data_IF_413024838814
#
_entry.id   IF_413024838814
#
_cell.length_a   1.000
_cell.length_b   1.000
_cell.length_c   1.000
_cell.angle_alpha   90.00
_cell.angle_beta   90.00
_cell.angle_gamma   90.00
#
_symmetry.space_group_name_H-M   'P 1'
#
loop_
_entity.id
_entity.type
_entity.pdbx_description
1 polymer ?
#
# COMPACT_ATOMS: atom_id res chain seq x y z
N UNK A 1 -3.11 20.59 11.70
CA UNK A 1 -3.98 19.36 12.73
C UNK A 1 -2.74 19.53 13.92
N UNK A 2 -4.08 19.37 14.90
CA UNK A 2 -2.94 19.25 16.29
C UNK A 2 -2.78 17.92 16.82
N UNK A 3 -1.71 18.11 17.66
CA UNK A 3 -1.35 17.17 18.02
C UNK A 3 -1.83 15.83 18.83
N UNK A 4 -3.10 16.40 19.60
CA UNK A 4 -4.37 15.54 19.90
C UNK A 4 -4.97 15.01 18.92
N UNK A 5 -5.51 15.35 17.70
CA UNK A 5 -5.62 14.80 16.75
C UNK A 5 -5.03 13.98 16.24
N UNK A 6 -3.47 13.77 15.95
CA UNK A 6 -2.58 12.83 15.63
C UNK A 6 -3.07 11.94 16.27
N UNK A 7 -2.76 12.00 17.81
CA UNK A 7 -2.79 10.78 18.54
C UNK A 7 -4.20 10.34 18.44
N UNK A 8 -5.33 10.48 18.45
CA UNK A 8 -6.59 9.87 18.64
C UNK A 8 -6.41 9.44 17.26
N UNK A 9 -5.97 9.86 16.06
CA UNK A 9 -6.18 9.34 14.56
C UNK A 9 -5.12 8.09 14.58
N UNK A 10 -3.46 7.95 15.41
CA UNK A 10 -3.05 6.65 15.84
C UNK A 10 -3.64 5.79 16.83
N UNK A 11 -4.35 6.32 17.46
CA UNK A 11 -5.16 5.58 18.63
C UNK A 11 -6.14 4.71 18.09
N UNK A 12 -7.34 5.42 17.36
CA UNK A 12 -7.65 4.76 16.57
C UNK A 12 -7.73 4.16 15.87
N UNK A 13 -6.80 4.12 14.94
CA UNK A 13 -6.01 3.60 13.69
C UNK A 13 -4.83 1.95 14.08
N UNK A 14 -5.08 2.01 15.73
CA UNK A 14 -3.76 1.15 15.85
C UNK A 14 -2.14 1.27 15.14
N UNK A 15 -1.91 2.19 14.75
CA UNK A 15 -0.42 2.75 14.46
C UNK A 15 -0.29 4.05 14.97
N UNK A 16 1.35 4.16 14.93
CA UNK A 16 1.80 5.18 14.86
C UNK A 16 2.67 5.61 13.82
N UNK A 17 2.47 7.06 13.69
CA UNK A 17 2.62 7.63 12.15
C UNK A 17 4.28 7.94 12.34
N UNK A 18 5.19 7.42 11.07
CA UNK A 18 6.04 8.40 11.22
C UNK A 18 6.53 9.90 11.09
N UNK A 19 7.49 9.62 11.62
CA UNK A 19 7.76 11.35 12.38
C UNK A 19 7.90 12.52 10.98
N UNK A 20 8.67 11.97 10.32
CA UNK A 20 8.43 12.53 9.05
C UNK A 20 6.58 13.36 8.74
N UNK A 21 5.95 12.08 8.69
CA UNK A 21 4.60 12.49 8.20
C UNK A 21 4.15 13.16 9.55
N UNK A 22 4.18 12.88 11.21
CA UNK A 22 3.59 13.90 11.95
C UNK A 22 3.95 15.27 11.64
N UNK A 23 4.88 15.42 11.37
CA UNK A 23 5.93 17.29 11.08
C UNK A 23 5.19 17.52 10.13
N UNK A 24 4.64 16.43 9.12
CA UNK A 24 3.11 16.94 7.64
C UNK A 24 2.11 17.51 8.26
N UNK A 25 1.74 17.04 9.28
CA UNK A 25 -0.14 16.80 9.37
C UNK A 25 -0.61 18.42 10.45
N UNK A 26 1.38 18.75 10.98
CA UNK A 26 1.10 19.71 12.17
C UNK A 26 0.90 21.12 11.49
N UNK A 27 1.91 20.69 10.03
CA UNK A 27 2.01 22.36 9.01
C UNK A 27 0.65 22.52 8.31
N UNK A 28 0.66 23.98 8.08
CA UNK A 28 -0.45 24.57 7.65
C UNK A 28 -0.95 23.76 6.09
N UNK A 29 -2.18 23.13 6.18
CA UNK A 29 -2.04 22.65 4.88
C UNK A 29 -1.55 23.76 3.68
N UNK A 30 -0.79 23.64 2.54
CA UNK A 30 -0.86 24.34 1.66
C UNK A 30 -1.59 23.30 0.13
N UNK A 31 -2.62 22.44 0.80
CA UNK A 31 -2.85 21.89 -0.34
C UNK A 31 -1.84 21.04 -1.44
N UNK A 32 -2.28 19.95 -1.78
CA UNK A 32 -1.10 19.26 -2.65
C UNK A 32 -1.52 17.85 -3.12
N UNK A 33 -1.10 17.09 -3.79
CA UNK A 33 -1.47 15.53 -4.15
C UNK A 33 -1.41 14.40 -3.19
N UNK A 34 -1.12 14.58 -1.99
CA UNK A 34 -0.91 14.12 -1.20
C UNK A 34 -2.51 13.83 -0.35
N UNK A 35 -2.81 12.50 0.03
CA UNK A 35 -4.15 12.22 0.69
C UNK A 35 -4.63 12.82 1.93
N UNK A 36 -5.24 13.47 2.38
CA UNK A 36 -5.73 13.88 3.25
C UNK A 36 -6.17 13.35 4.41
N UNK A 37 -5.54 13.22 5.75
CA UNK A 37 -5.81 12.56 7.02
C UNK A 37 -7.41 13.60 7.25
N UNK A 38 -8.24 12.94 7.77
CA UNK A 38 -9.26 13.53 8.05
C UNK A 38 -10.13 12.62 8.81
N UNK A 39 -10.83 13.06 9.82
CA UNK A 39 -11.87 12.36 10.79
C UNK A 39 -13.60 12.17 9.98
N UNK A 40 -14.38 11.47 9.70
CA UNK A 40 -15.59 11.65 8.98
C UNK A 40 -16.13 10.64 10.06
N UNK A 41 -17.52 10.47 9.52
CA UNK A 41 -18.61 9.83 10.61
C UNK A 41 -18.38 8.19 10.49
N UNK A 42 -17.36 7.57 9.71
CA UNK A 42 -17.19 6.18 9.65
C UNK A 42 -15.54 6.24 10.51
N UNK A 43 -15.03 7.61 11.15
CA UNK A 43 -13.76 7.41 11.56
C UNK A 43 -12.45 8.20 11.24
N UNK A 44 -11.78 8.26 11.72
CA UNK A 44 -10.22 8.35 11.07
C UNK A 44 -9.76 7.70 9.88
N UNK A 45 -9.64 8.53 8.34
CA UNK A 45 -8.90 8.16 7.47
C UNK A 45 -8.53 8.67 6.22
N UNK A 46 -8.02 8.40 5.29
CA UNK A 46 -7.46 9.25 4.18
C UNK A 46 -8.56 9.69 3.36
N UNK A 47 -8.35 10.98 3.28
CA UNK A 47 -9.19 11.65 1.88
C UNK A 47 -8.75 11.41 0.37
N UNK A 48 -9.51 10.64 -0.31
CA UNK A 48 -8.57 10.31 -1.94
C UNK A 48 -8.29 9.02 -1.63
N UNK A 49 -7.88 8.39 -0.82
CA UNK A 49 -7.77 6.71 -1.00
C UNK A 49 -9.19 5.63 -0.53
N UNK A 50 -9.16 4.65 -1.33
CA UNK A 50 -10.33 4.01 -1.11
C UNK A 50 -9.69 2.64 -1.41
N UNK A 51 -7.68 2.74 -1.29
CA UNK A 51 -7.50 1.02 -1.80
C UNK A 51 -6.46 0.72 -0.03
N UNK A 52 -5.91 1.51 0.97
CA UNK A 52 -5.79 0.97 2.10
C UNK A 52 -6.73 0.03 3.18
N UNK A 53 -6.59 -1.04 3.07
CA UNK A 53 -6.70 -1.99 4.21
C UNK A 53 -6.81 -1.80 5.43
N UNK A 54 -7.38 -0.99 6.00
CA UNK A 54 -7.51 -0.47 7.50
C UNK A 54 -7.23 -1.71 8.68
N UNK A 55 -7.98 -3.10 7.97
CA UNK A 55 -7.63 -4.35 8.96
C UNK A 55 -6.16 -4.95 8.81
N UNK A 56 -5.14 -4.62 8.03
CA UNK A 56 -4.19 -4.68 8.08
C UNK A 56 -3.01 -3.83 8.06
N UNK A 57 -3.42 -2.74 8.19
CA UNK A 57 -2.33 -1.32 9.10
C UNK A 57 -1.96 -1.89 10.29
N UNK A 58 -2.34 -2.52 11.27
CA UNK A 58 -1.16 -3.01 12.58
C UNK A 58 -0.42 -4.31 11.95
N UNK A 59 -0.42 -4.77 10.36
CA UNK A 59 0.66 -6.02 10.20
C UNK A 59 1.71 -5.61 9.87
N UNK A 60 2.94 -5.64 10.06
CA UNK A 60 4.51 -5.36 9.12
C UNK A 60 3.69 -5.32 7.64
N UNK A 61 4.27 -4.41 6.95
CA UNK A 61 4.41 -4.37 5.65
C UNK A 61 5.56 -5.42 5.15
N UNK A 62 5.53 -6.17 3.95
CA UNK A 62 6.29 -7.18 3.91
C UNK A 62 7.41 -6.62 2.96
N UNK A 63 8.43 -7.26 3.02
CA UNK A 63 9.38 -6.64 1.65
C UNK A 63 9.03 -7.73 1.01
N UNK A 64 8.85 -7.39 -1.00
CA UNK A 64 8.94 -7.95 -1.64
C UNK A 64 9.52 -9.59 -2.31
N UNK A 65 10.59 -9.77 -1.68
CA UNK A 65 11.33 -10.67 -1.70
C UNK A 65 10.71 -11.62 -0.88
N UNK A 66 10.03 -11.53 0.28
CA UNK A 66 9.58 -12.49 1.29
C UNK A 66 8.21 -13.51 0.96
N UNK A 67 7.46 -12.21 -0.16
CA UNK A 67 6.54 -13.55 -0.73
C UNK A 67 6.52 -13.81 -2.15
N UNK A 68 7.30 -13.92 -2.58
CA UNK A 68 7.80 -14.19 -4.33
C UNK A 68 7.58 -15.87 -4.40
N UNK A 69 8.45 -16.96 -3.23
CA UNK A 69 7.66 -18.19 -3.67
C UNK A 69 6.43 -18.58 -3.62
N UNK A 70 5.96 -18.01 -2.04
CA UNK A 70 4.07 -18.15 -2.01
C UNK A 70 3.91 -17.83 -3.50
N UNK A 71 4.33 -16.62 -4.17
CA UNK A 71 3.36 -15.96 -5.30
C UNK A 71 3.17 -16.93 -6.71
N UNK A 72 4.88 -17.41 -6.79
CA UNK A 72 5.01 -18.23 -7.59
C UNK A 72 4.14 -19.49 -7.85
N UNK A 73 4.28 -20.25 -6.29
CA UNK A 73 3.50 -21.12 -5.86
C UNK A 73 1.91 -20.99 -6.67
N UNK A 74 1.37 -19.47 -5.88
CA UNK A 74 -0.12 -19.52 -6.60
C UNK A 74 -0.30 -19.59 -7.70
N UNK A 75 0.54 -19.03 -8.88
CA UNK A 75 0.89 -18.47 -10.20
C UNK A 75 0.57 -19.60 -10.64
N UNK A 76 1.71 -21.21 -10.61
CA UNK A 76 1.54 -22.29 -10.48
C UNK A 76 0.49 -22.86 -10.71
N UNK A 77 -0.13 -22.77 -9.42
CA UNK A 77 -1.62 -23.09 -9.61
C UNK A 77 -3.42 -22.59 -10.18
N UNK A 78 -2.63 -21.49 -10.62
CA UNK A 78 -3.84 -20.98 -11.76
C UNK A 78 -4.44 -21.82 -12.49
N UNK A 79 -5.99 -22.03 -12.40
CA UNK A 79 -7.07 -23.03 -13.39
C UNK A 79 -6.75 -22.63 -14.31
N UNK A 80 -6.38 -24.28 -15.53
CA UNK A 80 -6.49 -23.94 -16.73
C UNK A 80 -7.82 -24.49 -17.98
N UNK A 81 -8.36 -24.12 -18.32
CA UNK A 81 -9.72 -24.73 -18.62
C UNK A 81 -9.46 -26.32 -19.27
N UNK A 82 -8.26 -26.61 -20.18
CA UNK A 82 -7.88 -27.91 -20.08
C UNK A 82 -7.82 -28.86 -19.06
N UNK A 83 -7.90 -29.05 -18.40
CA UNK A 83 -7.84 -29.47 -16.97
C UNK A 83 -9.07 -30.01 -16.11
N UNK A 84 -9.99 -29.17 -16.82
CA UNK A 84 -11.78 -29.52 -16.39
C UNK A 84 -12.34 -30.24 -17.20
N UNK A 85 -13.47 -31.41 -16.81
CA UNK A 85 -14.50 -31.76 -17.27
C UNK A 85 -15.24 -31.01 -18.19
N UNK A 86 -15.49 -29.76 -17.74
CA UNK A 86 -16.65 -28.65 -18.00
C UNK A 86 -16.32 -27.74 -17.27
N UNK A 87 -17.02 -26.06 -18.10
CA UNK A 87 -17.13 -24.99 -17.92
C UNK A 87 -17.24 -24.38 -16.16
N UNK A 88 -18.17 -25.53 -15.79
CA UNK A 88 -18.85 -24.98 -14.19
C UNK A 88 -17.83 -25.55 -13.25
N UNK A 89 -17.11 -26.53 -13.68
CA UNK A 89 -16.02 -27.03 -12.47
C UNK A 89 -14.73 -26.15 -13.12
N UNK A 90 -14.72 -25.58 -13.96
CA UNK A 90 -13.59 -25.27 -14.41
C UNK A 90 -13.67 -23.23 -13.31
N UNK A 91 -15.07 -22.82 -13.78
CA UNK A 91 -15.22 -21.57 -13.11
C UNK A 91 -15.27 -22.01 -11.55
N UNK A 92 -15.61 -22.48 -10.87
CA UNK A 92 -15.91 -23.05 -9.58
C UNK A 92 -14.51 -22.95 -9.08
N UNK A 93 -13.39 -23.77 -9.75
CA UNK A 93 -11.80 -23.64 -9.72
C UNK A 93 -11.51 -22.53 -9.36
N UNK A 94 -11.71 -21.59 -10.72
CA UNK A 94 -11.20 -20.05 -11.30
C UNK A 94 -11.16 -19.70 -10.05
N UNK A 95 -12.79 -19.47 -9.10
CA UNK A 95 -13.06 -18.41 -8.16
C UNK A 95 -12.38 -18.59 -7.02
N UNK A 96 -12.15 -19.75 -6.63
CA UNK A 96 -11.22 -20.23 -5.28
C UNK A 96 -10.13 -19.51 -5.59
N UNK A 97 -9.25 -20.20 -7.10
CA UNK A 97 -8.24 -19.24 -6.89
C UNK A 97 -8.14 -17.92 -6.65
N UNK A 98 -9.21 -17.44 -7.63
CA UNK A 98 -8.99 -15.35 -7.28
C UNK A 98 -9.48 -15.50 -6.50
N UNK A 99 -10.08 -16.02 -5.39
CA UNK A 99 -10.47 -15.23 -4.44
C UNK A 99 -8.96 -15.29 -3.29
N UNK A 100 -8.52 -16.58 -3.25
CA UNK A 100 -7.00 -16.54 -2.45
C UNK A 100 -6.29 -15.55 -2.89
N UNK A 101 -6.12 -15.27 -4.34
CA UNK A 101 -4.92 -14.49 -5.54
C UNK A 101 -5.49 -12.48 -4.52
N UNK A 102 -6.55 -12.80 -4.60
CA UNK A 102 -7.34 -11.22 -4.06
C UNK A 102 -6.87 -11.39 -2.37
N UNK A 103 -6.86 -12.17 -1.74
CA UNK A 103 -6.28 -11.66 -0.49
C UNK A 103 -4.84 -11.84 0.16
N UNK A 104 -4.18 -12.22 -1.30
CA UNK A 104 -3.15 -12.53 -1.65
C UNK A 104 -1.98 -11.14 -1.67
N UNK A 105 -2.28 -10.64 -2.96
CA UNK A 105 -2.20 -8.97 -3.44
C UNK A 105 -2.59 -8.28 -2.17
N UNK A 106 -3.65 -8.18 -1.72
CA UNK A 106 -3.99 -7.70 -0.08
C UNK A 106 -2.97 -7.53 0.70
N UNK A 107 -2.92 -8.58 1.26
CA UNK A 107 -1.39 -8.50 2.14
C UNK A 107 -0.13 -8.00 1.47
N UNK A 108 0.26 -7.73 0.42
CA UNK A 108 1.37 -6.94 -0.28
C UNK A 108 1.56 -5.47 0.27
N UNK A 109 0.31 -5.14 0.93
CA UNK A 109 0.32 -3.53 1.41
C UNK A 109 -0.20 -3.54 2.52
N UNK A 110 -0.03 -4.45 3.22
CA UNK A 110 -0.07 -4.71 4.76
C UNK A 110 0.56 -3.33 4.99
N UNK A 111 0.51 -2.70 6.44
CA UNK A 111 1.16 -1.64 7.51
C UNK A 111 1.87 -0.60 6.09
N UNK A 112 0.91 -0.12 5.17
CA UNK A 112 1.41 0.58 4.11
C UNK A 112 -0.06 1.36 4.29
N UNK A 113 0.34 2.95 3.74
CA UNK A 113 -1.03 3.77 2.84
C UNK A 113 -0.52 4.36 1.88
N UNK A 114 -2.15 4.24 1.03
CA UNK A 114 -2.09 4.78 -0.49
C UNK A 114 -2.45 6.61 -0.15
N UNK A 115 -0.57 7.12 0.06
CA UNK A 115 -0.76 8.26 0.66
C UNK A 115 -0.73 9.54 -1.29
N UNK A 116 -0.57 8.92 -2.26
CA UNK A 116 -0.74 9.77 -3.55
C UNK A 116 -1.60 8.60 -4.53
N UNK A 117 -2.32 9.18 -5.01
CA UNK A 117 -2.67 8.13 -6.46
C UNK A 117 -2.07 9.15 -7.82
N UNK A 118 -1.48 8.04 -8.67
CA UNK A 118 -0.68 8.80 -9.50
C UNK A 118 -0.79 8.55 -11.12
N UNK A 119 -2.37 7.76 -11.33
CA UNK A 119 -3.53 7.72 -12.88
C UNK A 119 -2.73 6.29 -13.18
N UNK A 120 -3.24 5.65 -13.76
CA UNK A 120 -3.66 4.54 -14.18
C UNK A 120 -3.34 2.86 -13.30
N UNK A 121 -3.68 3.50 -12.24
CA UNK A 121 -3.96 2.45 -10.94
C UNK A 121 -2.27 2.42 -10.06
N UNK A 122 -1.43 3.32 -10.64
CA UNK A 122 -0.28 3.01 -9.50
C UNK A 122 -0.59 4.07 -8.88
N UNK A 123 -0.38 3.90 -7.75
CA UNK A 123 0.21 4.82 -6.44
C UNK A 123 1.31 4.72 -5.76
N UNK A 124 1.31 5.60 -4.92
CA UNK A 124 2.51 6.32 -3.89
C UNK A 124 2.20 5.50 -2.51
N UNK A 125 2.83 4.47 -1.58
CA UNK A 125 2.60 3.98 -0.36
C UNK A 125 3.98 4.74 0.55
N UNK A 126 2.88 4.85 1.90
CA UNK A 126 4.06 5.46 2.88
C UNK A 126 3.65 4.17 3.94
N UNK A 127 4.67 3.30 4.22
CA UNK A 127 4.89 2.49 5.17
C UNK A 127 4.56 3.25 7.03
N UNK A 128 4.01 2.41 7.28
CA UNK A 128 3.38 2.94 8.78
C UNK A 128 3.38 1.94 9.57
N UNK A 129 3.89 0.52 9.32
CA UNK A 129 4.33 -0.55 10.44
C UNK A 129 5.26 -1.45 10.03
N UNK A 130 5.87 -1.78 10.78
CA UNK A 130 7.11 -3.14 10.45
C UNK A 130 8.85 -2.70 10.20
N UNK A 131 9.57 -3.37 9.78
CA UNK A 131 10.70 -2.67 9.50
C UNK A 131 11.00 -1.17 8.56
N UNK A 132 10.15 -1.26 7.63
CA UNK A 132 10.34 -0.30 6.82
C UNK A 132 9.60 1.01 7.08
N UNK A 133 8.93 0.85 8.17
CA UNK A 133 8.15 2.06 8.39
C UNK A 133 9.03 3.45 8.38
N UNK A 134 8.35 4.34 7.87
CA UNK A 134 8.71 5.62 7.12
C UNK A 134 9.48 5.92 5.96
N UNK A 135 9.44 4.57 5.18
CA UNK A 135 9.88 4.66 4.21
C UNK A 135 8.69 5.07 2.77
N UNK A 136 9.03 5.29 1.46
CA UNK A 136 8.20 5.45 0.67
C UNK A 136 8.22 4.52 -0.63
N UNK A 137 7.35 3.78 -0.83
CA UNK A 137 7.20 2.66 -1.95
C UNK A 137 6.44 3.45 -3.17
N UNK A 138 6.68 2.18 -4.61
CA UNK A 138 5.63 3.01 -5.73
C UNK A 138 4.78 1.35 -5.54
N UNK A 139 3.90 1.65 -5.70
CA UNK A 139 2.85 0.43 -6.16
C UNK A 139 2.49 0.64 -7.64
N UNK A 140 3.68 -0.46 -8.65
CA UNK A 140 3.52 -0.69 -9.61
C UNK A 140 2.76 -1.98 -9.94
N UNK A 141 1.91 -2.75 -9.14
CA UNK A 141 1.53 -3.60 -9.84
C UNK A 141 0.74 -3.92 -10.76
N UNK A 142 0.18 -2.65 -10.97
CA UNK A 142 -0.96 -2.44 -12.86
C UNK A 142 0.02 -2.91 -14.09
N UNK A 143 1.20 -2.90 -13.75
CA UNK A 143 1.89 -3.22 -15.02
C UNK A 143 3.25 -4.02 -15.17
N UNK A 144 3.53 -4.58 -13.60
CA UNK A 144 4.92 -5.32 -13.37
C UNK A 144 5.00 -6.17 -12.32
N UNK A 145 3.74 -6.36 -11.46
CA UNK A 145 3.23 -6.88 -10.48
C UNK A 145 4.02 -7.01 -9.49
N UNK A 146 4.74 -5.74 -9.26
CA UNK A 146 5.67 -5.19 -8.18
C UNK A 146 5.35 -4.16 -7.19
N UNK A 147 5.50 -3.98 -5.80
CA UNK A 147 6.18 -2.65 -4.88
C UNK A 147 7.45 -2.53 -5.30
N UNK A 148 7.97 -1.55 -5.45
CA UNK A 148 9.48 -0.88 -5.32
C UNK A 148 9.60 0.12 -4.45
N UNK A 149 10.45 -0.04 -4.11
CA UNK A 149 11.18 1.14 -3.22
C UNK A 149 11.79 2.29 -3.66
N UNK A 150 10.83 3.08 -3.35
CA UNK A 150 11.71 4.62 -3.40
C UNK A 150 12.95 4.46 -2.92
N UNK A 151 13.93 5.52 -3.77
CA UNK A 151 15.62 5.62 -3.48
C UNK A 151 15.80 7.18 -3.69
N UNK A 152 16.70 7.43 -3.48
CA UNK A 152 16.96 8.84 -3.37
C UNK A 152 18.97 8.83 -3.01
N UNK A 153 19.76 8.46 -4.48
CA UNK A 153 21.23 8.46 -4.07
C UNK A 153 21.66 7.15 -3.00
N UNK A 154 20.97 5.97 -3.25
CA UNK A 154 20.98 4.77 -2.49
C UNK A 154 20.46 4.65 -1.15
N UNK A 155 19.58 5.43 -0.82
CA UNK A 155 19.24 5.41 0.34
C UNK A 155 17.57 5.40 0.05
N UNK A 156 16.84 4.44 1.52
CA UNK A 156 15.23 4.92 1.28
C UNK A 156 15.09 6.35 1.11
N UNK A 157 13.98 6.38 0.29
CA UNK A 157 12.71 7.95 0.56
C UNK A 157 12.13 7.90 1.33
N UNK A 158 12.57 8.90 2.63
CA UNK A 158 11.37 9.63 3.68
C UNK A 158 10.36 10.44 3.01
N UNK A 159 9.42 10.17 3.54
CA UNK A 159 7.75 11.50 3.73
C UNK A 159 8.52 12.49 3.34
N UNK A 160 9.60 13.28 3.95
CA UNK A 160 9.85 14.73 3.64
C UNK A 160 11.11 14.59 2.45
N UNK A 161 11.55 13.77 1.82
CA UNK A 161 12.51 13.57 0.72
C UNK A 161 11.51 13.67 -0.51
N UNK A 162 10.69 12.79 -0.34
CA UNK A 162 9.89 12.45 -1.23
C UNK A 162 8.40 13.62 -1.85
N UNK A 163 8.27 14.61 -0.78
CA UNK A 163 7.11 15.62 -1.05
C UNK A 163 7.19 16.76 -2.01
N UNK A 164 6.70 16.51 -2.72
CA UNK A 164 6.70 17.16 -4.13
C UNK A 164 7.22 16.89 -5.24
N UNK A 165 7.32 15.74 -4.93
CA UNK A 165 8.36 15.08 -5.86
C UNK A 165 7.64 14.17 -7.08
N UNK A 166 7.71 13.82 -8.12
CA UNK A 166 7.18 12.33 -9.15
C UNK A 166 7.85 10.98 -8.56
N UNK A 167 7.03 10.32 -7.86
CA UNK A 167 7.45 8.82 -7.35
C UNK A 167 8.19 8.18 -8.18
N UNK A 168 7.86 8.38 -9.81
CA UNK A 168 8.72 7.57 -10.85
C UNK A 168 9.77 7.91 -11.37
N UNK A 169 10.13 9.12 -10.85
CA UNK A 169 11.25 9.76 -11.07
C UNK A 169 12.54 9.20 -9.70
N UNK A 170 11.79 8.78 -8.78
CA UNK A 170 12.64 7.84 -7.57
C UNK A 170 12.49 6.54 -7.82
N UNK A 171 12.60 5.89 -8.81
CA UNK A 171 12.88 4.28 -8.84
C UNK A 171 14.05 4.35 -9.59
N UNK A 172 14.67 3.49 -8.98
CA UNK A 172 15.63 2.78 -9.64
C UNK A 172 15.58 2.05 -10.97
N UNK A 173 15.65 2.59 -12.00
CA UNK A 173 15.24 1.32 -13.19
C UNK A 173 16.85 0.69 -13.87
#
# INVERSE_FOLDING_TARGET
MSEAEICEAEAELGIAFPQAYREYLLRPSAGGAVNRLRRTAAGWGWHGDSSTNYDLLTLAFPHPDSYRADEEELDAREPLEDDYPDRDAYQEAWNQWDAEYEVFQERKTSGAVFIQENGCGFSTLLVVTGPHRGTMWFDGRATCDRILPLNLNGRPVSFTDWLGRNSMDLLDW
#
